data_IF_265930127086
#
_entry.id   IF_265930127086
#
_cell.length_a   1.000
_cell.length_b   1.000
_cell.length_c   1.000
_cell.angle_alpha   90.00
_cell.angle_beta   90.00
_cell.angle_gamma   90.00
#
_symmetry.space_group_name_H-M   'P 1'
#
loop_
_entity.id
_entity.type
_entity.pdbx_description
1 polymer ?
#
# COMPACT_ATOMS: atom_id res chain seq x y z
N UNK A 1 14.29 -10.33 -27.18
CA UNK A 1 13.54 -11.16 -28.13
C UNK A 1 11.82 -11.42 -27.77
N UNK A 2 11.20 -11.01 -27.65
CA UNK A 2 9.92 -11.38 -26.76
C UNK A 2 9.49 -12.95 -27.25
N UNK A 3 9.67 -13.23 -26.29
CA UNK A 3 9.32 -15.26 -26.57
C UNK A 3 7.43 -15.18 -26.50
N UNK A 4 7.68 -15.82 -27.72
CA UNK A 4 5.60 -16.07 -27.72
C UNK A 4 5.08 -17.35 -26.88
N UNK A 5 3.58 -17.03 -26.39
CA UNK A 5 3.23 -18.43 -25.38
C UNK A 5 3.02 -19.45 -26.40
N UNK A 6 3.68 -20.84 -25.71
CA UNK A 6 3.93 -21.89 -25.65
C UNK A 6 3.24 -22.68 -25.28
N UNK A 7 2.59 -24.24 -26.28
CA UNK A 7 2.28 -25.51 -25.77
C UNK A 7 2.71 -26.21 -25.25
N UNK A 8 2.71 -26.66 -24.20
CA UNK A 8 4.15 -27.92 -23.74
C UNK A 8 3.10 -29.04 -23.15
N UNK A 9 3.03 -29.85 -23.49
CA UNK A 9 2.26 -31.87 -23.07
C UNK A 9 1.06 -30.95 -22.74
N UNK A 10 0.56 -30.30 -23.47
CA UNK A 10 -0.86 -29.41 -22.77
C UNK A 10 -1.19 -28.60 -21.94
N UNK A 11 0.41 -27.90 -21.41
CA UNK A 11 -0.08 -27.03 -20.26
C UNK A 11 0.22 -25.69 -21.53
N UNK A 12 -0.27 -24.37 -21.25
CA UNK A 12 -0.05 -23.15 -21.96
C UNK A 12 1.42 -22.36 -21.43
N UNK A 13 2.18 -22.04 -22.02
CA UNK A 13 3.02 -21.32 -21.08
C UNK A 13 2.71 -20.06 -21.74
N UNK A 14 2.23 -19.07 -21.01
CA UNK A 14 2.33 -17.37 -21.31
C UNK A 14 3.27 -16.46 -21.03
N UNK A 15 4.14 -15.82 -21.66
CA UNK A 15 4.98 -14.71 -20.70
C UNK A 15 3.89 -13.86 -19.69
N UNK A 16 4.88 -13.19 -19.15
CA UNK A 16 3.84 -12.56 -17.74
C UNK A 16 3.85 -10.99 -18.45
N UNK A 17 4.49 -10.68 -19.20
CA UNK A 17 4.17 -9.32 -20.15
C UNK A 17 2.56 -9.20 -21.26
N UNK A 18 2.02 -10.58 -21.28
CA UNK A 18 1.08 -10.87 -21.92
C UNK A 18 -0.63 -10.70 -21.18
N UNK A 19 -0.32 -10.98 -19.70
CA UNK A 19 -0.80 -10.87 -19.03
C UNK A 19 -1.36 -9.42 -18.45
N UNK A 20 -0.14 -8.54 -18.61
CA UNK A 20 0.00 -7.17 -18.44
C UNK A 20 -0.63 -6.51 -19.42
N UNK A 21 -0.32 -6.89 -20.66
CA UNK A 21 -1.44 -6.41 -21.74
C UNK A 21 -2.54 -6.52 -22.17
N UNK A 22 -3.28 -8.28 -21.81
CA UNK A 22 -4.66 -8.18 -21.06
C UNK A 22 -5.50 -7.29 -20.22
N UNK A 23 -4.67 -7.19 -19.56
CA UNK A 23 -5.16 -6.68 -18.40
C UNK A 23 -5.41 -5.33 -18.34
N UNK A 24 -4.75 -4.32 -19.07
CA UNK A 24 -4.31 -3.31 -18.83
C UNK A 24 -3.16 -3.13 -17.66
N UNK A 25 -2.76 -4.04 -17.27
CA UNK A 25 -1.79 -4.29 -15.88
C UNK A 25 -0.37 -3.71 -16.34
N UNK A 26 0.50 -3.72 -15.27
CA UNK A 26 1.95 -3.19 -15.47
C UNK A 26 2.58 -4.50 -15.40
N UNK A 27 3.72 -5.16 -15.69
CA UNK A 27 4.79 -6.07 -15.27
C UNK A 27 5.92 -5.10 -14.78
N UNK A 28 6.28 -4.66 -13.75
CA UNK A 28 7.44 -4.71 -13.56
C UNK A 28 8.87 -5.40 -13.28
N UNK A 29 9.87 -4.88 -14.20
CA UNK A 29 11.22 -6.21 -13.81
C UNK A 29 11.91 -5.30 -12.84
N UNK A 30 12.72 -6.07 -11.54
CA UNK A 30 13.46 -5.20 -10.53
C UNK A 30 14.77 -6.15 -10.54
N UNK A 31 15.94 -5.83 -10.32
CA UNK A 31 17.27 -6.22 -9.97
C UNK A 31 18.40 -6.51 -10.78
N UNK A 32 19.19 -7.27 -10.71
CA UNK A 32 20.61 -6.65 -11.96
C UNK A 32 20.28 -7.86 -12.68
N UNK A 33 20.64 -6.83 -14.05
CA UNK A 33 20.38 -7.62 -15.25
C UNK A 33 18.92 -7.80 -15.99
N UNK A 34 18.04 -6.92 -15.00
CA UNK A 34 16.38 -7.15 -15.64
C UNK A 34 15.59 -8.14 -15.29
N UNK A 35 15.56 -9.20 -13.74
CA UNK A 35 14.65 -9.82 -13.53
C UNK A 35 14.94 -10.96 -12.77
N UNK A 36 15.51 -10.69 -11.64
CA UNK A 36 15.33 -11.46 -10.55
C UNK A 36 13.83 -11.73 -9.67
N UNK A 37 13.02 -9.99 -9.76
CA UNK A 37 11.97 -10.02 -9.33
C UNK A 37 11.17 -9.31 -10.17
N UNK A 38 10.18 -9.98 -10.29
CA UNK A 38 8.77 -9.36 -11.20
C UNK A 38 7.69 -9.47 -10.34
N UNK A 39 7.17 -7.86 -10.74
CA UNK A 39 5.79 -7.25 -9.92
C UNK A 39 5.09 -6.82 -10.98
N UNK A 40 3.53 -7.30 -10.66
CA UNK A 40 2.50 -7.39 -11.37
C UNK A 40 1.65 -6.28 -10.79
N UNK A 41 1.03 -5.17 -11.37
CA UNK A 41 0.53 -4.27 -10.65
C UNK A 41 -1.10 -4.51 -11.89
N UNK A 42 -2.31 -4.68 -11.05
CA UNK A 42 -3.45 -4.63 -11.98
C UNK A 42 -3.49 -3.38 -12.90
N UNK A 43 -4.54 -3.05 -13.54
CA UNK A 43 -5.12 -1.80 -14.16
C UNK A 43 -5.17 -1.20 -13.19
N UNK A 44 -6.23 -1.40 -12.25
CA UNK A 44 -6.94 -0.94 -10.90
C UNK A 44 -5.81 -0.24 -10.23
N UNK A 45 -5.02 -1.01 -9.81
CA UNK A 45 -3.61 -0.78 -8.68
C UNK A 45 -2.76 0.40 -9.83
N UNK A 46 -2.60 0.60 -10.47
CA UNK A 46 -2.39 1.97 -11.91
C UNK A 46 -3.09 2.99 -11.79
N UNK A 47 -4.22 2.86 -11.57
CA UNK A 47 -5.29 4.31 -11.80
C UNK A 47 -5.16 4.29 -10.47
N UNK A 48 -5.56 3.79 -9.63
CA UNK A 48 -5.02 4.18 -8.02
C UNK A 48 -3.96 5.13 -7.88
N UNK A 49 -2.88 4.45 -8.37
CA UNK A 49 -1.18 5.30 -8.34
C UNK A 49 -1.45 6.50 -8.93
N UNK A 50 -1.93 6.58 -10.32
CA UNK A 50 -2.36 7.56 -10.51
C UNK A 50 -2.91 8.91 -10.20
N UNK A 51 -4.10 8.52 -9.09
CA UNK A 51 -5.15 9.42 -8.67
C UNK A 51 -4.34 10.09 -7.29
N UNK A 52 -3.67 9.40 -6.99
CA UNK A 52 -2.96 10.00 -5.54
C UNK A 52 -1.71 10.70 -5.72
N UNK A 53 -0.70 10.26 -7.07
CA UNK A 53 -0.61 11.59 -7.29
C UNK A 53 -0.45 12.59 -7.72
N UNK A 54 -1.93 12.52 -8.68
CA UNK A 54 -3.04 13.96 -8.28
C UNK A 54 -3.95 14.59 -7.75
N UNK A 55 -3.49 13.54 -6.06
CA UNK A 55 -4.14 13.82 -4.94
C UNK A 55 -5.95 14.09 -5.32
N UNK A 56 -6.08 13.37 -5.87
CA UNK A 56 -8.03 13.16 -6.35
C UNK A 56 -8.75 12.43 -5.38
N UNK A 57 -8.98 12.79 -4.71
CA UNK A 57 -9.82 11.82 -4.05
C UNK A 57 -10.84 10.71 -4.31
N UNK A 58 -11.55 11.78 -5.76
CA UNK A 58 -13.08 11.08 -6.05
C UNK A 58 -12.79 9.89 -6.88
N UNK A 59 -11.55 10.01 -7.41
CA UNK A 59 -10.89 8.75 -8.65
C UNK A 59 -10.19 7.74 -7.69
N UNK A 60 -9.41 8.11 -6.74
CA UNK A 60 -8.66 7.41 -5.30
C UNK A 60 -10.04 6.41 -5.00
N UNK A 61 -11.49 6.87 -4.36
CA UNK A 61 -12.22 6.08 -4.09
C UNK A 61 -13.31 5.33 -4.83
N UNK A 62 -13.12 5.61 -6.12
CA UNK A 62 -13.27 5.15 -7.87
C UNK A 62 -12.39 3.59 -7.76
N UNK A 63 -10.86 3.70 -7.75
CA UNK A 63 -10.22 2.72 -7.54
C UNK A 63 -10.12 1.67 -6.69
N UNK A 64 -10.32 2.33 -5.56
CA UNK A 64 -10.31 1.39 -4.46
C UNK A 64 -11.65 0.62 -4.09
N UNK A 65 -13.15 1.21 -4.47
CA UNK A 65 -14.41 0.53 -4.60
C UNK A 65 -14.30 -0.68 -6.36
N UNK A 66 -13.28 -0.47 -6.84
CA UNK A 66 -12.97 -1.07 -7.69
C UNK A 66 -12.01 -2.43 -7.86
N UNK A 67 -11.53 -2.35 -5.92
CA UNK A 67 -10.49 -3.62 -5.59
C UNK A 67 -9.23 -3.42 -6.40
N UNK A 68 -8.98 -1.93 -6.30
CA UNK A 68 -7.33 -2.01 -6.36
C UNK A 68 -7.13 -1.54 -4.60
N UNK A 69 -6.15 -1.95 -4.21
CA UNK A 69 -5.31 -2.73 -2.61
C UNK A 69 -4.86 -1.58 -2.40
N UNK A 70 -5.04 -1.05 -1.20
CA UNK A 70 -4.44 0.28 -0.62
C UNK A 70 -3.36 0.07 0.43
N UNK A 71 -2.97 -1.27 0.74
CA UNK A 71 -1.76 -2.01 1.39
C UNK A 71 -0.46 -2.28 -0.10
N UNK A 72 -0.66 -2.24 -1.37
CA UNK A 72 0.31 -2.19 -2.21
C UNK A 72 1.67 -1.26 -1.62
N UNK A 73 3.03 -1.36 -1.60
CA UNK A 73 3.50 -0.67 -0.98
C UNK A 73 4.19 -0.15 -2.77
N UNK A 74 3.90 1.68 -2.96
CA UNK A 74 4.41 2.49 -3.91
C UNK A 74 5.36 3.17 -2.78
N UNK A 75 6.37 3.92 -3.77
CA UNK A 75 7.43 4.68 -3.09
C UNK A 75 6.83 5.61 -3.31
N UNK A 76 7.10 6.84 -2.71
CA UNK A 76 6.43 6.87 -1.08
C UNK A 76 4.84 6.00 -1.04
N UNK A 77 4.44 5.21 0.23
CA UNK A 77 3.95 4.59 -0.04
C UNK A 77 2.01 5.42 0.30
N UNK A 78 1.67 4.99 -0.53
CA UNK A 78 0.03 5.49 -0.27
C UNK A 78 -0.12 6.97 0.67
N UNK A 79 -0.36 6.21 1.71
CA UNK A 79 -0.87 6.56 3.17
C UNK A 79 0.48 7.74 3.44
N UNK A 80 1.51 7.70 3.07
CA UNK A 80 2.49 8.64 3.92
C UNK A 80 2.49 9.51 2.74
N UNK A 81 2.11 9.66 1.22
CA UNK A 81 1.77 10.33 0.15
C UNK A 81 0.83 11.27 0.92
N UNK A 82 -0.72 10.95 1.37
CA UNK A 82 -1.78 11.69 1.77
C UNK A 82 -1.29 11.80 3.13
N UNK A 83 -0.76 11.76 4.17
CA UNK A 83 -0.35 12.18 5.61
C UNK A 83 0.55 13.89 4.87
N UNK A 84 1.64 13.79 3.93
CA UNK A 84 2.22 14.64 4.12
C UNK A 84 2.08 16.04 3.16
N UNK A 85 0.45 15.44 2.73
CA UNK A 85 -0.24 16.90 2.02
C UNK A 85 -1.35 16.70 2.98
N UNK A 86 -1.25 16.97 4.13
CA UNK A 86 -2.47 17.21 4.91
C UNK A 86 -3.91 16.78 4.59
N UNK A 87 -3.78 15.54 3.92
CA UNK A 87 -5.48 15.26 3.34
C UNK A 87 -5.81 14.28 4.16
N UNK A 88 -6.19 14.64 5.23
CA UNK A 88 -6.96 14.51 6.28
C UNK A 88 -8.66 13.00 5.82
N UNK A 89 -9.52 14.08 4.90
CA UNK A 89 -10.39 12.69 4.57
C UNK A 89 -9.82 11.62 3.22
N UNK A 90 -8.81 11.52 2.72
CA UNK A 90 -7.65 11.07 2.51
C UNK A 90 -7.49 9.43 3.30
N UNK A 91 -6.28 10.08 4.18
CA UNK A 91 -5.96 9.57 4.92
C UNK A 91 -7.11 8.56 5.81
N UNK A 92 -8.26 8.96 6.34
CA UNK A 92 -9.25 8.30 7.09
C UNK A 92 -9.85 6.73 5.84
N UNK A 93 -10.01 7.71 4.71
CA UNK A 93 -10.25 7.00 3.60
C UNK A 93 -9.61 5.52 3.51
N UNK A 94 -8.14 5.46 3.45
CA UNK A 94 -7.56 4.60 3.36
C UNK A 94 -7.22 3.89 4.30
N UNK A 95 -7.01 4.25 5.58
CA UNK A 95 -7.20 3.62 6.94
C UNK A 95 -8.54 2.76 6.87
N UNK A 96 -9.77 3.42 7.17
CA UNK A 96 -10.81 2.48 6.69
C UNK A 96 -11.02 1.66 5.78
N UNK A 97 -9.99 1.84 4.47
CA UNK A 97 -9.87 0.25 3.23
C UNK A 97 -8.79 -0.67 3.51
N UNK A 98 -8.15 -0.62 4.86
CA UNK A 98 -7.03 -1.46 5.02
C UNK A 98 -5.62 -1.11 4.69
N UNK A 99 -5.52 0.34 4.71
CA UNK A 99 -4.29 0.86 4.24
C UNK A 99 -3.70 0.50 6.59
N UNK A 100 -2.13 -0.33 5.67
CA UNK A 100 -1.48 -0.16 7.59
C UNK A 100 -0.62 0.76 8.09
N UNK A 101 -0.96 1.28 8.78
CA UNK A 101 -0.86 2.57 9.48
C UNK A 101 0.66 2.55 9.93
N UNK A 102 1.27 1.35 10.39
CA UNK A 102 2.13 0.92 10.87
C UNK A 102 3.57 1.12 9.66
N UNK A 103 3.32 0.98 8.39
CA UNK A 103 4.08 0.48 7.34
C UNK A 103 4.46 2.08 7.32
N UNK A 104 6.19 1.18 7.09
CA UNK A 104 7.13 2.31 7.24
C UNK A 104 8.02 2.87 6.01
N UNK A 105 8.27 4.07 5.67
CA UNK A 105 8.89 4.48 4.23
C UNK A 105 10.28 5.25 4.66
N UNK A 106 11.03 5.18 3.42
CA UNK A 106 12.55 6.49 3.70
C UNK A 106 12.33 7.22 4.34
N UNK A 107 10.92 8.07 4.76
CA UNK A 107 10.81 9.44 5.12
C UNK A 107 9.96 9.35 6.55
N UNK A 108 10.01 8.29 6.72
CA UNK A 108 9.60 7.59 8.01
C UNK A 108 8.42 7.05 8.08
N UNK A 109 8.02 6.41 9.52
CA UNK A 109 6.08 5.96 9.32
C UNK A 109 4.94 7.01 9.91
N UNK A 110 3.95 6.52 9.11
CA UNK A 110 2.78 7.55 9.28
C UNK A 110 2.63 8.15 10.31
N UNK A 111 2.41 7.82 11.63
CA UNK A 111 2.71 8.53 12.36
C UNK A 111 4.45 9.71 12.64
N UNK A 112 4.96 9.08 12.51
CA UNK A 112 6.33 10.06 12.80
C UNK A 112 6.27 11.35 11.59
N UNK A 113 5.54 11.15 10.26
CA UNK A 113 5.58 12.14 9.41
C UNK A 113 4.23 13.14 10.08
N UNK A 114 3.25 12.48 10.80
CA UNK A 114 1.76 13.38 10.77
C UNK A 114 2.63 14.06 12.38
N UNK A 115 3.81 13.64 12.93
CA UNK A 115 4.29 14.37 13.97
C UNK A 115 5.11 15.58 13.74
N UNK A 116 6.10 15.49 12.90
CA UNK A 116 6.99 16.13 11.49
C UNK A 116 6.27 17.49 11.51
N UNK A 117 4.96 17.25 10.98
CA UNK A 117 4.32 17.44 9.91
C UNK A 117 3.18 18.94 10.78
N UNK A 118 2.71 18.30 12.15
CA UNK A 118 2.32 18.92 13.34
C UNK A 118 0.61 18.72 13.16
N UNK A 119 0.50 17.75 12.78
CA UNK A 119 -0.83 17.30 12.02
C UNK A 119 -1.64 16.62 13.20
N UNK A 120 -1.87 17.22 13.91
CA UNK A 120 -2.62 16.95 15.46
C UNK A 120 -4.12 16.07 14.80
N UNK A 121 -4.84 16.25 13.92
CA UNK A 121 -5.88 15.64 13.74
C UNK A 121 -5.12 14.15 12.75
N UNK A 122 -4.69 14.14 12.30
CA UNK A 122 -4.23 13.05 11.45
C UNK A 122 -3.13 12.11 12.68
N UNK A 123 -2.66 12.70 13.52
CA UNK A 123 -1.76 11.84 14.76
C UNK A 123 -2.92 11.09 15.39
N UNK A 124 -4.33 11.70 16.01
CA UNK A 124 -5.47 11.03 16.47
C UNK A 124 -5.94 9.72 15.77
N UNK A 125 -6.24 10.46 14.40
CA UNK A 125 -6.43 9.12 13.56
C UNK A 125 -5.64 8.26 13.52
N UNK A 126 -4.23 8.08 12.88
CA UNK A 126 -3.54 7.20 13.07
C UNK A 126 -3.42 6.32 14.21
N UNK A 127 -3.13 7.55 15.44
CA UNK A 127 -3.39 6.32 16.80
C UNK A 127 -4.42 5.83 17.17
N UNK A 128 -5.89 6.26 16.59
CA UNK A 128 -6.79 5.08 16.64
C UNK A 128 -7.31 4.16 15.81
N UNK A 129 -6.72 3.96 14.71
CA UNK A 129 -6.10 2.66 13.95
C UNK A 129 -5.08 2.19 14.91
N UNK A 130 -4.19 2.41 15.18
CA UNK A 130 -3.45 1.21 15.91
C UNK A 130 -3.58 0.76 16.95
N UNK A 131 -4.69 2.15 17.98
CA UNK A 131 -5.25 1.35 19.45
C UNK A 131 -6.78 0.08 18.74
N UNK A 132 -6.86 -0.14 17.52
CA UNK A 132 -8.14 -0.77 17.09
C UNK A 132 -7.69 -2.21 16.70
N UNK A 133 -6.16 -1.85 16.09
CA UNK A 133 -5.49 -3.11 15.51
C UNK A 133 -4.75 -3.61 16.59
N UNK A 134 -4.79 -3.18 18.10
CA UNK A 134 -3.64 -3.08 19.22
C UNK A 134 -4.20 -4.38 20.10
N UNK A 135 -3.63 -5.09 20.19
CA UNK A 135 -3.02 -6.18 21.11
C UNK A 135 -3.64 -6.95 22.59
N UNK A 136 -4.39 -7.52 22.29
CA UNK A 136 -4.67 -8.59 23.65
C UNK A 136 -3.62 -8.75 24.48
N UNK A 137 -2.54 -8.57 24.59
CA UNK A 137 -1.21 -8.68 25.67
C UNK A 137 -1.81 -7.80 26.68
N UNK A 138 -3.00 -8.50 27.95
CA UNK A 138 -2.92 -8.74 29.40
C UNK A 138 -1.60 -9.12 29.60
N UNK A 139 -0.88 -8.66 29.93
CA UNK A 139 0.33 -8.95 30.63
C UNK A 139 0.59 -7.52 31.62
N UNK A 140 -0.85 -7.54 32.36
CA UNK A 140 -0.86 -6.80 33.94
C UNK A 140 -1.06 -8.27 34.37
N UNK A 141 0.07 -8.90 35.18
CA UNK A 141 -0.11 -9.30 36.28
C UNK A 141 1.23 -9.16 36.65
N UNK A 142 1.88 -8.70 38.16
CA UNK A 142 1.93 -8.41 39.70
C UNK A 142 3.17 -9.00 39.62
N UNK A 143 4.13 -8.49 40.35
CA UNK A 143 4.00 -7.37 41.93
C UNK A 143 5.65 -7.39 41.68
N UNK A 144 5.98 -6.34 41.82
CA UNK A 144 5.95 -5.53 43.30
C UNK A 144 6.45 -6.88 44.69
N UNK A 145 8.04 -6.24 44.61
CA UNK A 145 8.67 -6.02 46.15
C UNK A 145 8.13 -7.07 47.34
N UNK A 146 8.68 -7.95 47.77
CA UNK A 146 8.65 -8.65 49.36
C UNK A 146 9.02 -10.23 48.83
N UNK A 147 10.33 -10.61 49.31
CA UNK A 147 10.95 -10.59 50.57
C UNK A 147 12.20 -10.62 50.29
#
# INVERSE_FOLDING_TARGET
>A
MSVAPRLRGGTTYIPLRFMSDATGGQLILYGKDGGNVAWFLSANQQMLERALYRVDLVTTEKWLKLGADPSVELDPGILHSAISNNRINMVKYLLDNGADPTLDSFIGSPLEIAKRDASYEIIQLVESYLNKDGINDETVHESATAE
#
